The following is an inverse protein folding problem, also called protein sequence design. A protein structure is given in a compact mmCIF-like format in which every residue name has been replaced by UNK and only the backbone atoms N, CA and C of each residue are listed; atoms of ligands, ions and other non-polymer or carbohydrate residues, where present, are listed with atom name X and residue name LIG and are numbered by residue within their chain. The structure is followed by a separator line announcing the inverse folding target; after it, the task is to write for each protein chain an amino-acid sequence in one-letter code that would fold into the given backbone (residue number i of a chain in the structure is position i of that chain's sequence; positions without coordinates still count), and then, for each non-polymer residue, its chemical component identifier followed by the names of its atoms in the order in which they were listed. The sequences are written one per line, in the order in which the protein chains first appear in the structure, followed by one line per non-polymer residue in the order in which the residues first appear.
data_IF_128648230897
#
_entry.id   IF_128648230897
#
_cell.length_a   1.000
_cell.length_b   1.000
_cell.length_c   1.000
_cell.angle_alpha   90.00
_cell.angle_beta   90.00
_cell.angle_gamma   90.00
#
_symmetry.space_group_name_H-M   'P 1'
#
loop_
_entity.id
_entity.type
_entity.pdbx_description
1 polymer ?
#
# COMPACT_ATOMS: atom_id res chain seq x y z
N UNK A 1 -7.22 -3.68 13.45
CA UNK A 1 -8.32 -4.02 11.97
C UNK A 1 -7.85 -3.01 11.68
N UNK A 2 -7.28 -3.32 9.77
CA UNK A 2 -6.67 -2.43 8.83
C UNK A 2 -8.59 -1.76 8.51
N UNK A 3 -8.35 -0.86 8.18
CA UNK A 3 -9.51 -0.30 7.27
C UNK A 3 -9.71 0.97 7.35
N UNK A 4 -10.15 1.88 6.24
CA UNK A 4 -10.08 3.69 5.79
C UNK A 4 -10.67 4.61 6.92
N UNK A 5 -10.57 5.24 7.37
CA UNK A 5 -10.70 6.44 8.53
C UNK A 5 -11.09 7.37 7.56
N UNK A 6 -11.68 8.26 8.39
CA UNK A 6 -12.14 9.96 7.60
C UNK A 6 -10.70 10.46 8.14
N UNK A 7 -10.06 10.17 8.66
CA UNK A 7 -8.81 11.18 8.71
C UNK A 7 -7.97 11.06 7.41
N UNK A 8 -7.93 10.33 6.88
CA UNK A 8 -7.48 9.54 5.66
C UNK A 8 -7.85 10.54 4.51
N UNK A 9 -8.77 10.91 4.29
CA UNK A 9 -9.43 12.08 3.37
C UNK A 9 -8.65 13.18 2.87
N UNK A 10 -8.41 13.17 1.87
CA UNK A 10 -7.75 14.08 0.95
C UNK A 10 -8.93 15.25 0.44
N UNK A 11 -9.60 14.92 0.03
CA UNK A 11 -10.82 15.84 -0.48
C UNK A 11 -10.80 15.83 -2.25
N UNK A 12 -9.63 14.55 -2.59
CA UNK A 12 -9.32 14.26 -3.72
C UNK A 12 -9.95 13.09 -3.92
N UNK A 13 -11.28 13.17 -4.79
CA UNK A 13 -12.11 11.98 -4.76
C UNK A 13 -11.34 10.84 -5.49
N UNK A 14 -10.35 10.66 -6.32
CA UNK A 14 -9.95 9.91 -6.61
C UNK A 14 -8.78 8.89 -6.39
N UNK A 15 -8.26 10.10 -5.52
CA UNK A 15 -7.05 9.63 -4.36
C UNK A 15 -7.86 8.79 -3.04
N UNK A 16 -8.98 9.34 -2.89
CA UNK A 16 -9.49 8.80 -1.31
C UNK A 16 -9.90 7.49 -1.77
N UNK A 17 -10.75 7.25 -3.05
CA UNK A 17 -10.96 5.97 -3.62
C UNK A 17 -9.99 5.07 -3.70
N UNK A 18 -8.52 5.48 -4.35
CA UNK A 18 -7.64 4.68 -4.47
C UNK A 18 -7.02 3.99 -3.09
N UNK A 19 -6.77 4.89 -2.06
CA UNK A 19 -6.87 4.72 -0.75
C UNK A 19 -7.28 3.22 -0.18
N UNK A 20 -9.05 3.76 -0.21
CA UNK A 20 -9.84 2.69 0.37
C UNK A 20 -9.43 1.31 -0.16
N UNK A 21 -9.28 1.06 -1.37
CA UNK A 21 -8.85 -0.02 -2.40
C UNK A 21 -7.34 -0.72 -1.86
N UNK A 22 -6.49 0.21 -1.48
CA UNK A 22 -5.48 -0.29 -1.01
C UNK A 22 -5.13 -0.70 0.56
N UNK A 23 -6.16 -0.80 1.35
CA UNK A 23 -6.40 -0.61 2.70
C UNK A 23 -7.11 -2.17 2.47
N UNK A 24 -7.98 -2.10 1.41
CA UNK A 24 -8.73 -3.44 1.50
C UNK A 24 -7.92 -4.46 0.94
N UNK A 25 -6.93 -4.25 -0.01
CA UNK A 25 -5.88 -5.30 -0.17
C UNK A 25 -5.33 -5.73 1.09
N UNK A 26 -4.97 -4.81 1.60
CA UNK A 26 -4.25 -5.20 2.96
C UNK A 26 -4.74 -6.05 3.92
N UNK A 27 -5.72 -5.54 4.25
CA UNK A 27 -7.03 -6.24 5.05
C UNK A 27 -7.55 -7.81 4.27
N UNK A 28 -7.45 -7.72 3.26
CA UNK A 28 -7.15 -8.86 2.43
C UNK A 28 -6.53 -10.50 2.82
N UNK A 29 -4.96 -9.54 2.85
CA UNK A 29 -3.74 -10.35 3.54
C UNK A 29 -3.78 -10.57 4.66
N UNK A 30 -4.23 -9.66 5.87
CA UNK A 30 -4.45 -10.01 7.27
C UNK A 30 -5.25 -11.44 7.34
N UNK A 31 -6.53 -11.06 6.92
CA UNK A 31 -7.45 -12.15 7.06
C UNK A 31 -7.07 -13.58 6.37
N UNK A 32 -6.09 -13.44 5.19
CA UNK A 32 -5.65 -14.77 4.55
C UNK A 32 -4.80 -15.48 5.88
N UNK A 33 -3.92 -14.56 6.77
CA UNK A 33 -3.05 -14.75 7.83
C UNK A 33 -3.98 -15.06 9.09
N UNK A 34 -4.97 -14.57 9.01
CA UNK A 34 -5.55 -15.49 10.13
C UNK A 34 -6.81 -16.80 9.94
N UNK A 35 -6.45 -17.06 8.80
CA UNK A 35 -7.24 -18.68 8.06
C UNK A 35 -6.38 -19.75 8.20
N UNK A 36 -6.97 -20.34 9.33
CA UNK A 36 -6.07 -21.79 9.75
C UNK A 36 -6.64 -22.75 8.86
N UNK A 37 -7.62 -22.54 8.01
CA UNK A 37 -8.30 -23.75 7.04
C UNK A 37 -7.25 -24.22 6.24
N UNK A 38 -6.13 -23.51 5.70
CA UNK A 38 -4.93 -22.99 4.79
C UNK A 38 -3.36 -23.84 5.23
N UNK A 39 -3.29 -24.73 5.37
CA UNK A 39 -1.70 -25.40 5.68
C UNK A 39 -0.48 -24.61 5.31
N UNK A 40 -0.90 -24.86 3.91
CA UNK A 40 0.51 -23.79 3.07
C UNK A 40 -0.33 -22.61 2.51
N UNK A 41 -0.37 -21.35 2.83
CA UNK A 41 -0.61 -20.25 1.67
C UNK A 41 -0.04 -19.18 1.10
N UNK A 42 0.99 -20.19 0.57
CA UNK A 42 1.96 -19.57 -0.28
C UNK A 42 1.48 -18.96 -1.65
N UNK A 43 0.98 -19.56 -2.20
CA UNK A 43 0.35 -19.11 -3.15
C UNK A 43 -0.61 -17.93 -3.16
N UNK A 44 -1.38 -18.17 -2.23
CA UNK A 44 -2.29 -16.72 -1.95
C UNK A 44 -1.52 -16.10 -1.70
N UNK A 45 -0.28 -15.54 -0.61
CA UNK A 45 0.39 -14.66 -0.56
C UNK A 45 0.91 -14.42 -1.39
N UNK A 46 1.49 -14.93 -2.43
CA UNK A 46 2.03 -14.35 -3.70
C UNK A 46 1.23 -13.22 -5.07
N UNK A 47 -0.06 -14.45 -4.49
CA UNK A 47 -0.99 -13.50 -5.58
C UNK A 47 -1.49 -12.35 -5.16
N UNK A 48 -2.01 -11.73 -3.11
CA UNK A 48 -2.17 -10.75 -2.70
C UNK A 48 -1.28 -10.04 -2.99
N UNK A 49 0.21 -9.95 -2.87
CA UNK A 49 1.65 -9.58 -3.01
C UNK A 49 1.62 -8.86 -4.50
N UNK A 50 1.15 -9.49 -5.64
CA UNK A 50 1.19 -8.89 -6.93
C UNK A 50 -0.22 -8.29 -6.80
N UNK A 51 -1.31 -8.22 -6.28
CA UNK A 51 -2.45 -7.58 -6.27
C UNK A 51 -1.85 -6.44 -6.01
N UNK A 52 -1.29 -6.13 -5.08
CA UNK A 52 -0.77 -5.32 -3.47
C UNK A 52 0.08 -4.42 -4.47
N UNK A 53 0.94 -4.86 -5.25
CA UNK A 53 1.97 -3.93 -6.36
C UNK A 53 1.65 -3.60 -7.10
N UNK A 54 0.98 -4.22 -7.91
CA UNK A 54 0.15 -3.56 -9.02
C UNK A 54 -0.64 -2.45 -8.97
N UNK A 55 -1.48 -2.86 -8.00
CA UNK A 55 -2.53 -1.95 -7.49
C UNK A 55 -1.93 -0.37 -6.90
N UNK A 56 -0.77 -0.82 -6.21
CA UNK A 56 0.22 0.74 -5.51
C UNK A 56 0.78 1.30 -6.56
N UNK A 57 1.49 0.76 -7.67
CA UNK A 57 1.91 1.36 -9.21
C UNK A 57 0.72 2.12 -9.84
N UNK A 58 -0.47 1.74 -9.77
CA UNK A 58 -1.18 2.30 -10.39
C UNK A 58 -1.45 3.66 -9.59
N UNK A 59 -1.68 3.67 -8.67
CA UNK A 59 -2.46 4.54 -7.75
C UNK A 59 -1.46 5.45 -7.53
N UNK A 60 -0.09 5.20 -7.66
CA UNK A 60 1.04 6.26 -7.71
C UNK A 60 1.42 6.90 -9.08
N UNK A 61 0.89 6.19 -9.99
CA UNK A 61 1.22 6.81 -11.48
C UNK A 61 -0.12 7.71 -11.36
N UNK A 62 -1.38 7.64 -10.79
CA UNK A 62 -2.29 8.34 -10.86
C UNK A 62 -2.19 9.38 -9.95
N UNK A 63 -1.73 9.20 -8.63
CA UNK A 63 -1.49 10.43 -7.71
C UNK A 63 -0.50 11.55 -8.32
N UNK A 64 0.58 10.95 -8.98
CA UNK A 64 1.88 11.91 -9.78
C UNK A 64 0.81 12.31 -10.93
N UNK A 65 0.49 11.59 -11.57
CA UNK A 65 -0.22 12.77 -12.83
C UNK A 65 -1.65 13.67 -12.17
N UNK A 66 -2.08 13.06 -11.26
CA UNK A 66 -2.92 14.96 -10.48
C UNK A 66 -1.93 15.74 -9.77
N UNK A 67 -0.83 15.47 -9.29
CA UNK A 67 0.16 16.66 -8.70
C UNK A 67 0.31 17.51 -9.90
N UNK A 68 1.13 16.76 -11.12
CA UNK A 68 1.69 17.28 -11.76
C UNK A 68 0.70 18.39 -12.63
N UNK A 69 -1.10 17.90 -12.56
CA UNK A 69 -2.10 18.45 -13.28
C UNK A 69 -2.13 19.95 -12.95
N UNK A 70 -2.03 20.10 -11.18
CA UNK A 70 -2.69 21.09 -10.55
C UNK A 70 -0.62 22.07 -10.52
N UNK A 71 0.43 21.69 -10.65
CA UNK A 71 1.38 22.04 -10.68
C UNK A 71 1.72 21.91 -9.03
N UNK A 72 1.95 20.41 -8.20
CA UNK A 72 2.33 20.42 -6.90
C UNK A 72 3.84 20.67 -6.80
N UNK A 73 3.97 21.46 -5.96
CA UNK A 73 5.90 22.26 -5.49
C UNK A 73 6.28 20.86 -5.21
N UNK A 74 5.84 19.53 -4.34
CA UNK A 74 6.74 18.64 -3.65
C UNK A 74 6.62 17.42 -4.46
N UNK A 75 6.02 17.59 -5.96
CA UNK A 75 5.81 16.37 -6.71
C UNK A 75 7.04 15.57 -6.84
N UNK A 76 8.66 16.28 -6.79
CA UNK A 76 9.71 14.86 -7.46
C UNK A 76 9.80 14.45 -5.70
N UNK A 77 9.45 14.90 -4.64
CA UNK A 77 9.63 14.49 -3.21
C UNK A 77 8.62 13.26 -2.99
N UNK A 78 7.51 13.24 -3.57
CA UNK A 78 6.62 12.01 -3.80
C UNK A 78 6.43 10.94 -4.58
N UNK A 79 7.45 11.53 -5.92
CA UNK A 79 8.09 10.26 -6.66
C UNK A 79 9.33 9.38 -6.05
N UNK A 80 9.74 10.29 -5.16
CA UNK A 80 11.34 9.35 -4.49
C UNK A 80 10.41 8.71 -3.43
N UNK A 81 9.70 9.06 -2.86
CA UNK A 81 8.99 8.22 -1.93
C UNK A 81 7.84 7.18 -2.35
N UNK A 82 7.36 7.10 -3.33
CA UNK A 82 6.26 6.09 -3.76
C UNK A 82 7.71 4.97 -4.65
N UNK A 83 8.80 5.59 -5.22
CA UNK A 83 9.87 4.62 -5.77
C UNK A 83 10.55 4.14 -4.45
N UNK A 84 10.80 4.49 -3.90
CA UNK A 84 11.48 3.81 -2.17
C UNK A 84 10.51 2.80 -1.93
N UNK A 85 9.26 2.77 -2.12
CA UNK A 85 8.23 1.65 -1.06
C UNK A 85 7.89 0.61 -2.17
N UNK A 86 7.93 0.83 -3.87
CA UNK A 86 8.04 0.08 -4.69
C UNK A 86 9.66 -1.01 -4.54
N UNK A 87 10.14 -0.30 -4.33
CA UNK A 87 11.84 -0.92 -4.57
C UNK A 87 11.41 -1.68 -3.19
N UNK A 88 10.95 -1.87 -2.36
CA UNK A 88 10.97 -2.35 -1.17
C UNK A 88 9.91 -3.88 -1.00
N UNK A 89 8.85 -3.74 -1.90
CA UNK A 89 8.21 -4.92 -2.12
C UNK A 89 8.94 -5.36 -3.19
N UNK A 90 9.78 -5.21 -4.33
CA UNK A 90 10.55 -5.52 -5.48
C UNK A 90 11.40 -6.30 -4.56
N UNK A 91 11.70 -6.10 -3.35
CA UNK A 91 12.74 -6.57 -2.34
C UNK A 91 12.62 -7.95 -1.80
N UNK A 92 11.29 -8.50 -1.50
CA UNK A 92 10.36 -9.37 -1.20
C UNK A 92 11.16 -10.87 -1.32
N UNK A 93 11.84 -11.38 -0.10
CA UNK A 93 12.09 -12.51 -0.54
C UNK A 93 11.06 -13.72 -0.35
N UNK A 94 10.66 -14.36 -1.61
CA UNK A 94 9.76 -15.47 -1.59
C UNK A 94 10.21 -16.38 -0.96
N UNK A 95 11.02 -16.81 -0.92
CA UNK A 95 11.56 -18.33 -0.43
C UNK A 95 11.47 -18.04 1.20
N UNK A 96 11.53 -16.83 1.97
CA UNK A 96 11.74 -16.76 3.18
C UNK A 96 10.22 -16.84 3.68
N UNK A 97 9.34 -16.36 2.59
CA UNK A 97 7.94 -16.32 2.80
C UNK A 97 7.74 -18.15 2.90
N UNK A 98 7.90 -18.96 1.90
CA UNK A 98 7.83 -20.27 1.97
C UNK A 98 8.29 -20.62 3.26
N UNK A 99 9.21 -20.29 4.11
CA UNK A 99 9.67 -21.31 5.14
C UNK A 99 9.09 -20.67 6.51
N UNK A 100 8.47 -19.77 6.53
CA UNK A 100 7.73 -18.78 7.60
C UNK A 100 6.90 -17.85 7.19
N UNK A 101 6.10 -18.21 6.95
CA UNK A 101 4.36 -17.85 6.25
C UNK A 101 4.10 -16.88 6.52
N UNK A 102 3.63 -17.12 8.09
CA UNK A 102 3.18 -16.28 9.11
C UNK A 102 3.97 -15.07 9.39
N UNK A 103 4.84 -15.22 10.17
CA UNK A 103 5.52 -14.55 10.71
C UNK A 103 6.40 -13.49 9.83
N UNK A 104 6.37 -14.14 8.45
CA UNK A 104 6.94 -12.91 7.19
C UNK A 104 5.92 -12.35 6.87
N UNK A 105 4.79 -12.62 6.81
CA UNK A 105 3.31 -11.81 6.23
C UNK A 105 3.30 -10.84 7.35
N UNK A 106 3.40 -10.91 8.31
CA UNK A 106 2.69 -10.62 9.51
C UNK A 106 3.94 -8.64 9.71
N UNK A 107 5.32 -9.18 9.24
CA UNK A 107 5.92 -8.08 9.28
C UNK A 107 5.73 -7.11 8.23
N UNK A 108 5.60 -7.85 7.05
CA UNK A 108 5.12 -6.98 5.38
C UNK A 108 4.09 -6.21 5.47
N UNK A 109 3.18 -6.87 6.60
CA UNK A 109 1.76 -6.14 6.43
C UNK A 109 2.39 -5.00 7.43
N UNK A 110 2.85 -5.30 8.38
CA UNK A 110 3.38 -4.04 9.54
C UNK A 110 3.57 -3.25 8.65
N UNK A 111 4.71 -3.44 8.26
CA UNK A 111 5.44 -2.11 7.26
C UNK A 111 4.49 -1.26 5.91
N UNK A 112 3.57 -2.27 5.24
CA UNK A 112 3.23 -1.79 4.56
C UNK A 112 2.09 -0.49 4.58
N UNK A 113 1.33 -1.46 6.14
CA UNK A 113 -0.11 -0.58 6.56
C UNK A 113 0.86 0.47 7.04
N UNK A 114 1.84 0.47 8.35
CA UNK A 114 2.53 2.04 8.51
C UNK A 114 3.17 3.03 7.83
N UNK A 115 3.71 2.49 6.10
CA UNK A 115 3.80 3.53 5.49
C UNK A 115 2.56 4.03 4.90
N UNK A 116 1.47 3.79 4.56
CA UNK A 116 0.28 3.53 4.16
C UNK A 116 -0.46 5.06 4.83
N UNK A 117 -0.33 4.70 6.30
CA UNK A 117 -1.03 5.68 7.12
C UNK A 117 -0.16 6.74 6.98
N UNK A 118 1.52 6.59 6.97
CA UNK A 118 2.56 7.65 7.03
C UNK A 118 2.24 8.65 6.05
N UNK A 119 2.11 8.11 5.01
CA UNK A 119 2.34 8.91 3.52
C UNK A 119 0.99 9.76 3.67
N UNK A 120 -0.54 8.79 3.91
CA UNK A 120 -1.82 9.50 3.41
C UNK A 120 -1.75 10.97 4.96
N UNK A 121 -1.59 10.42 5.83
CA UNK A 121 -1.69 11.64 6.51
C UNK A 121 -0.42 12.47 6.53
N UNK A 122 0.59 12.62 6.66
CA UNK A 122 1.56 13.22 6.20
C UNK A 122 1.94 14.33 4.93
N UNK A 123 1.76 13.27 3.84
CA UNK A 123 1.57 13.73 2.41
C UNK A 123 1.04 14.24 1.70
N UNK A 124 -0.11 13.12 1.41
CA UNK A 124 -1.38 13.16 0.35
C UNK A 124 -2.24 14.29 0.76
N UNK A 125 -2.75 14.30 2.16
CA UNK A 125 -3.37 15.56 2.30
C UNK A 125 -2.84 16.33 2.20
N UNK A 126 -1.59 17.19 1.58
CA UNK A 126 -0.94 18.25 1.93
C UNK A 126 -1.53 18.71 -0.06
N UNK A 127 -1.24 17.80 -0.56
CA UNK A 127 -2.10 17.75 -1.78
C UNK A 127 -3.17 18.43 -2.18
N UNK A 128 -4.30 18.70 -1.33
CA UNK A 128 -5.54 18.96 -1.43
C UNK A 128 -5.48 20.29 -0.87
N UNK A 129 -4.38 20.64 -0.23
CA UNK A 129 -4.33 22.26 0.58
C UNK A 129 -3.20 23.02 -0.23
N UNK A 130 -2.67 22.47 -1.32
CA UNK A 130 -1.87 23.63 -1.89
C UNK A 130 -3.01 24.12 -3.37
#
# INVERSE_FOLDING_TARGET
MIAWKEEYRTGVAIIDEQHKQLLEIAARAYELLKNDLYTDKYDQIVAILEELKNYTIYHFQSEEAYMQSIGYKKLLSHKVEHHDFIEKINNIDLEQIDQDQNQYILELLDFVVSWIDSHILKRDKLIATE
#
